data_IF_975742516678
#
_entry.id   IF_975742516678
#
_cell.length_a   1.000
_cell.length_b   1.000
_cell.length_c   1.000
_cell.angle_alpha   90.00
_cell.angle_beta   90.00
_cell.angle_gamma   90.00
#
_symmetry.space_group_name_H-M   'P 1'
#
loop_
_entity.id
_entity.type
_entity.pdbx_description
1 polymer ?
2 branched ?
3 water ?
#
# COMPACT_ATOMS: atom_id res chain seq x y z
N UNK A 1 34.15 -2.65 20.33
CA UNK A 1 33.41 -3.90 20.69
C UNK A 1 32.16 -3.76 19.85
N UNK A 2 31.72 -4.89 19.29
CA UNK A 2 30.52 -4.99 18.47
C UNK A 2 29.23 -4.75 19.26
N UNK A 3 28.41 -3.80 18.83
CA UNK A 3 27.14 -3.55 19.52
C UNK A 3 26.03 -3.44 18.45
N UNK A 4 24.77 -3.59 18.86
CA UNK A 4 23.72 -3.45 17.86
C UNK A 4 22.84 -2.27 18.19
N UNK A 5 22.13 -1.84 17.16
CA UNK A 5 21.18 -0.74 17.23
C UNK A 5 19.96 -1.34 16.49
N UNK A 6 18.75 -1.14 17.03
CA UNK A 6 17.49 -1.66 16.48
C UNK A 6 16.47 -0.52 16.48
N UNK A 7 15.45 -0.59 15.61
CA UNK A 7 14.37 0.41 15.54
C UNK A 7 13.10 -0.39 15.55
N UNK A 8 12.12 0.02 16.34
CA UNK A 8 10.82 -0.64 16.33
C UNK A 8 9.92 0.57 16.05
N UNK A 9 9.08 0.50 15.01
CA UNK A 9 8.91 -0.62 14.09
C UNK A 9 9.88 -0.52 12.91
N UNK A 10 10.41 -1.67 12.46
CA UNK A 10 11.33 -1.73 11.31
C UNK A 10 10.70 -1.12 10.06
N UNK A 11 9.36 -1.21 9.96
CA UNK A 11 8.60 -0.64 8.84
C UNK A 11 7.12 -0.52 9.23
N UNK A 12 6.45 0.49 8.68
CA UNK A 12 5.07 0.71 9.01
C UNK A 12 4.44 1.57 7.96
N UNK A 13 3.18 1.31 7.66
CA UNK A 13 2.49 2.13 6.68
C UNK A 13 1.52 3.02 7.45
N UNK A 14 1.39 4.29 7.10
CA UNK A 14 0.46 5.15 7.84
C UNK A 14 -0.18 6.04 6.79
N UNK A 15 -1.38 6.55 7.08
CA UNK A 15 -2.09 7.45 6.16
C UNK A 15 -1.59 8.88 6.22
N UNK A 16 -1.91 9.70 5.19
CA UNK A 16 -1.50 11.10 5.13
C UNK A 16 -1.87 11.82 6.39
N UNK A 17 -0.91 12.60 6.91
CA UNK A 17 -1.05 13.39 8.14
C UNK A 17 -1.01 12.49 9.36
N UNK A 18 -0.63 11.24 9.15
CA UNK A 18 -0.57 10.31 10.25
C UNK A 18 0.64 10.46 11.11
N UNK A 19 0.79 9.57 12.06
CA UNK A 19 1.91 9.67 12.92
C UNK A 19 2.27 8.31 13.45
N UNK A 20 3.39 8.25 14.16
CA UNK A 20 3.86 7.00 14.74
C UNK A 20 4.93 7.13 15.84
N UNK A 21 5.01 6.11 16.70
CA UNK A 21 5.99 6.07 17.76
C UNK A 21 7.10 5.14 17.35
N UNK A 22 8.33 5.56 17.61
CA UNK A 22 9.51 4.80 17.23
C UNK A 22 10.34 4.62 18.48
N UNK A 23 10.80 3.41 18.70
CA UNK A 23 11.63 3.11 19.84
C UNK A 23 12.97 2.72 19.25
N UNK A 24 13.91 3.60 19.46
CA UNK A 24 15.25 3.47 18.95
C UNK A 24 16.20 2.98 20.07
N UNK A 25 16.69 1.76 19.96
CA UNK A 25 17.53 1.20 21.01
C UNK A 25 18.87 0.61 20.58
N UNK A 26 19.75 0.33 21.54
CA UNK A 26 21.08 -0.20 21.24
C UNK A 26 21.50 -1.17 22.35
N UNK A 27 22.51 -2.01 22.11
CA UNK A 27 23.02 -2.92 23.17
C UNK A 27 24.17 -2.27 23.98
N UNK A 28 24.69 -1.17 23.45
CA UNK A 28 25.74 -0.38 24.07
C UNK A 28 25.23 0.21 25.39
N UNK A 29 25.97 0.05 26.49
CA UNK A 29 25.56 0.59 27.81
C UNK A 29 25.51 2.09 27.99
N UNK A 30 26.58 2.76 27.57
CA UNK A 30 26.66 4.21 27.66
C UNK A 30 27.02 4.72 26.33
N UNK A 31 26.02 4.99 25.51
CA UNK A 31 26.28 5.51 24.18
C UNK A 31 26.69 6.98 24.31
N UNK A 32 27.75 7.35 23.62
CA UNK A 32 28.19 8.71 23.67
C UNK A 32 27.19 9.52 22.86
N UNK A 33 26.65 8.94 21.80
CA UNK A 33 25.67 9.61 20.92
C UNK A 33 24.46 8.69 20.69
N UNK A 34 23.31 9.31 20.49
CA UNK A 34 22.10 8.54 20.25
C UNK A 34 20.91 9.39 19.76
N UNK A 35 20.22 8.98 18.71
CA UNK A 35 19.12 9.80 18.24
C UNK A 35 18.42 9.20 17.06
N UNK A 36 17.28 9.78 16.73
CA UNK A 36 16.47 9.34 15.59
C UNK A 36 16.48 10.54 14.67
N UNK A 37 17.01 10.37 13.47
CA UNK A 37 17.07 11.45 12.50
C UNK A 37 15.88 11.35 11.55
N UNK A 38 15.21 12.47 11.28
CA UNK A 38 14.08 12.43 10.39
C UNK A 38 13.78 13.81 9.86
N UNK A 39 13.14 13.90 8.71
CA UNK A 39 12.78 15.20 8.16
C UNK A 39 11.42 15.66 8.71
N UNK A 40 10.72 14.81 9.44
CA UNK A 40 9.43 15.15 10.02
C UNK A 40 9.61 15.77 11.41
N UNK A 41 8.54 16.30 12.00
CA UNK A 41 8.60 16.87 13.35
C UNK A 41 8.69 15.68 14.28
N UNK A 42 9.46 15.76 15.36
CA UNK A 42 9.61 14.65 16.33
C UNK A 42 9.68 15.16 17.79
N UNK A 43 9.14 14.37 18.71
CA UNK A 43 9.09 14.69 20.13
C UNK A 43 9.73 13.54 20.87
N UNK A 44 10.79 13.78 21.61
CA UNK A 44 11.34 12.68 22.35
C UNK A 44 10.38 12.52 23.50
N UNK A 45 9.69 11.40 23.50
CA UNK A 45 8.75 11.13 24.54
C UNK A 45 9.46 10.59 25.79
N UNK A 46 10.43 9.72 25.61
CA UNK A 46 11.11 9.20 26.78
C UNK A 46 12.36 8.46 26.38
N UNK A 47 13.35 8.42 27.28
CA UNK A 47 14.63 7.74 27.02
C UNK A 47 15.21 7.14 28.28
N UNK A 48 16.20 6.29 28.08
CA UNK A 48 16.97 5.65 29.14
C UNK A 48 18.38 5.69 28.53
N UNK A 49 19.36 5.04 29.15
CA UNK A 49 20.70 5.09 28.56
C UNK A 49 20.79 4.25 27.27
N UNK A 50 19.93 3.24 27.20
CA UNK A 50 19.91 2.33 26.09
C UNK A 50 18.72 2.44 25.12
N UNK A 51 18.00 3.56 25.15
CA UNK A 51 16.87 3.70 24.24
C UNK A 51 16.28 5.04 24.29
N UNK A 52 15.61 5.39 23.20
CA UNK A 52 14.92 6.67 23.06
C UNK A 52 13.67 6.34 22.30
N UNK A 53 12.58 6.89 22.76
CA UNK A 53 11.27 6.65 22.23
C UNK A 53 10.79 8.02 21.77
N UNK A 54 10.44 8.16 20.49
CA UNK A 54 10.00 9.44 19.94
C UNK A 54 8.67 9.22 19.33
N UNK A 55 7.93 10.30 19.12
CA UNK A 55 6.65 10.25 18.40
C UNK A 55 6.98 11.09 17.18
N UNK A 56 6.94 10.50 15.98
CA UNK A 56 7.23 11.21 14.74
C UNK A 56 5.86 11.53 14.13
N UNK A 57 5.65 12.73 13.59
CA UNK A 57 4.32 13.07 13.08
C UNK A 57 4.10 13.84 11.76
N UNK A 58 2.86 13.80 11.29
CA UNK A 58 2.48 14.49 10.08
C UNK A 58 3.27 14.00 8.88
N UNK A 59 3.12 12.72 8.63
CA UNK A 59 3.75 12.00 7.53
C UNK A 59 2.97 12.22 6.24
N UNK A 60 3.61 12.72 5.18
CA UNK A 60 2.88 12.96 3.93
C UNK A 60 3.25 12.08 2.77
N UNK A 61 4.46 11.50 2.81
CA UNK A 61 4.90 10.61 1.75
C UNK A 61 5.92 9.64 2.34
N UNK A 62 6.27 8.59 1.61
CA UNK A 62 7.25 7.63 2.07
C UNK A 62 8.42 8.38 2.64
N UNK A 63 9.01 7.80 3.68
CA UNK A 63 10.11 8.44 4.35
C UNK A 63 10.92 7.42 5.16
N UNK A 64 12.17 7.75 5.46
CA UNK A 64 13.03 6.86 6.22
C UNK A 64 13.48 7.54 7.49
N UNK A 65 13.46 6.76 8.56
CA UNK A 65 13.84 7.22 9.88
C UNK A 65 15.19 6.57 10.22
N UNK A 66 16.16 7.40 10.58
CA UNK A 66 17.48 6.90 10.90
C UNK A 66 17.82 6.93 12.38
N UNK A 67 17.81 5.73 12.92
CA UNK A 67 18.08 5.52 14.29
C UNK A 67 19.57 5.17 14.45
N UNK A 68 20.30 5.93 15.28
CA UNK A 68 21.73 5.74 15.49
C UNK A 68 22.22 5.91 16.92
N UNK A 69 23.31 5.22 17.25
CA UNK A 69 23.99 5.25 18.55
C UNK A 69 25.50 5.16 18.35
N UNK A 70 26.29 5.89 19.16
CA UNK A 70 27.75 5.79 19.09
C UNK A 70 28.23 5.18 20.38
N UNK A 71 28.98 4.11 20.26
CA UNK A 71 29.50 3.40 21.40
C UNK A 71 31.01 3.43 21.21
N UNK A 72 31.77 3.93 22.20
CA UNK A 72 33.23 4.06 22.13
C UNK A 72 33.80 4.53 20.78
N UNK A 73 33.24 5.60 20.21
CA UNK A 73 33.75 6.13 18.95
C UNK A 73 33.29 5.42 17.69
N UNK A 74 32.51 4.34 17.83
CA UNK A 74 31.99 3.57 16.71
C UNK A 74 30.53 3.79 16.49
N UNK A 75 30.15 4.17 15.29
CA UNK A 75 28.73 4.38 15.04
C UNK A 75 28.07 3.22 14.33
N UNK A 76 26.90 2.81 14.83
CA UNK A 76 26.07 1.78 14.22
C UNK A 76 24.72 2.43 13.98
N UNK A 77 23.94 1.90 13.06
CA UNK A 77 22.62 2.44 12.83
C UNK A 77 21.70 1.50 12.11
N UNK A 78 20.42 1.83 12.12
CA UNK A 78 19.39 1.05 11.45
C UNK A 78 18.20 1.94 11.10
N UNK A 79 17.66 1.76 9.89
CA UNK A 79 16.52 2.56 9.44
C UNK A 79 15.20 1.82 9.58
N UNK A 80 14.15 2.63 9.58
CA UNK A 80 12.76 2.23 9.67
C UNK A 80 12.11 2.84 8.43
N UNK A 81 11.42 2.02 7.63
CA UNK A 81 10.75 2.50 6.41
C UNK A 81 9.27 2.80 6.59
N UNK A 82 8.94 4.09 6.56
CA UNK A 82 7.56 4.52 6.72
C UNK A 82 6.99 4.78 5.35
N UNK A 83 5.84 4.18 5.10
CA UNK A 83 5.12 4.30 3.85
C UNK A 83 3.78 4.97 4.08
N UNK A 84 3.36 5.76 3.11
CA UNK A 84 2.07 6.41 3.22
C UNK A 84 1.08 5.56 2.34
N UNK A 85 -0.20 5.62 2.65
CA UNK A 85 -1.15 4.85 1.89
C UNK A 85 -2.54 5.42 2.03
N UNK A 86 -3.37 5.17 1.03
CA UNK A 86 -4.76 5.57 1.08
C UNK A 86 -5.36 4.33 0.44
N UNK A 87 -6.26 3.62 1.15
CA UNK A 87 -6.91 2.40 0.69
C UNK A 87 -7.93 2.59 -0.43
N UNK A 88 -8.24 1.54 -1.20
CA UNK A 88 -9.22 1.71 -2.28
C UNK A 88 -10.57 2.12 -1.63
N UNK A 89 -11.13 3.28 -1.98
CA UNK A 89 -12.40 3.73 -1.37
C UNK A 89 -13.63 3.66 -2.28
N UNK A 90 -13.39 3.56 -3.59
CA UNK A 90 -14.43 3.47 -4.61
C UNK A 90 -13.81 2.70 -5.78
N UNK A 91 -14.54 1.72 -6.31
CA UNK A 91 -14.11 0.85 -7.44
C UNK A 91 -15.25 0.79 -8.47
N UNK A 92 -15.06 1.40 -9.64
CA UNK A 92 -16.11 1.43 -10.65
C UNK A 92 -15.96 0.44 -11.78
N UNK A 93 -17.04 -0.32 -12.06
CA UNK A 93 -17.00 -1.28 -13.17
C UNK A 93 -17.78 -0.72 -14.35
N UNK A 94 -17.25 -0.88 -15.58
CA UNK A 94 -17.85 -0.42 -16.85
C UNK A 94 -17.75 -1.46 -17.95
N UNK A 95 -18.88 -1.77 -18.57
CA UNK A 95 -18.92 -2.72 -19.67
C UNK A 95 -19.16 -1.87 -20.95
N UNK A 96 -18.35 -2.09 -21.99
CA UNK A 96 -18.41 -1.30 -23.26
C UNK A 96 -18.39 -2.14 -24.55
N UNK A 97 -19.51 -2.19 -25.31
CA UNK A 97 -20.81 -1.54 -25.11
C UNK A 97 -21.65 -2.31 -24.09
N UNK A 98 -22.69 -1.68 -23.59
CA UNK A 98 -23.51 -2.32 -22.58
C UNK A 98 -24.38 -3.39 -23.16
N UNK A 99 -24.72 -3.20 -24.46
CA UNK A 99 -25.54 -4.13 -25.28
C UNK A 99 -24.60 -4.77 -26.31
N UNK A 100 -24.33 -6.06 -26.17
CA UNK A 100 -23.39 -6.77 -27.05
C UNK A 100 -24.07 -7.94 -27.78
N UNK A 101 -23.65 -8.23 -29.00
CA UNK A 101 -24.22 -9.34 -29.78
C UNK A 101 -23.48 -10.60 -29.34
N UNK A 102 -24.21 -11.66 -29.02
CA UNK A 102 -23.61 -12.94 -28.61
C UNK A 102 -22.50 -13.38 -29.56
N UNK A 103 -21.34 -13.76 -29.01
CA UNK A 103 -20.20 -14.19 -29.83
C UNK A 103 -19.30 -13.04 -30.29
N UNK A 104 -19.68 -11.80 -30.00
CA UNK A 104 -18.93 -10.61 -30.36
C UNK A 104 -18.13 -10.02 -29.12
N UNK A 105 -17.10 -9.23 -29.38
CA UNK A 105 -16.26 -8.67 -28.31
C UNK A 105 -16.82 -7.49 -27.50
N UNK A 106 -16.38 -7.38 -26.24
CA UNK A 106 -16.72 -6.25 -25.40
C UNK A 106 -15.56 -5.98 -24.41
N UNK A 107 -15.52 -4.77 -23.86
CA UNK A 107 -14.47 -4.35 -22.93
C UNK A 107 -14.96 -4.15 -21.47
N UNK A 108 -14.33 -4.84 -20.52
CA UNK A 108 -14.66 -4.71 -19.09
C UNK A 108 -13.60 -3.73 -18.66
N UNK A 109 -13.93 -2.77 -17.81
CA UNK A 109 -12.92 -1.83 -17.38
C UNK A 109 -13.14 -1.48 -15.90
N UNK A 110 -12.05 -1.45 -15.14
CA UNK A 110 -12.13 -1.10 -13.73
C UNK A 110 -11.23 0.07 -13.44
N UNK A 111 -11.75 0.99 -12.64
CA UNK A 111 -11.02 2.17 -12.27
C UNK A 111 -11.14 2.48 -10.76
N UNK A 112 -9.99 2.71 -10.12
CA UNK A 112 -9.91 3.08 -8.71
C UNK A 112 -9.12 4.41 -8.59
N UNK A 113 -9.85 5.52 -8.39
CA UNK A 113 -9.19 6.83 -8.28
C UNK A 113 -8.59 6.93 -6.87
N UNK A 114 -7.48 7.66 -6.72
CA UNK A 114 -6.82 7.87 -5.42
C UNK A 114 -6.56 6.60 -4.57
N UNK A 115 -5.40 6.01 -4.77
CA UNK A 115 -5.01 4.84 -4.02
C UNK A 115 -3.52 4.81 -4.15
N UNK A 116 -2.83 4.50 -3.08
CA UNK A 116 -1.38 4.47 -3.10
C UNK A 116 -0.92 3.63 -1.95
N UNK A 117 0.27 3.01 -2.07
CA UNK A 117 1.10 3.12 -3.26
C UNK A 117 0.48 2.23 -4.31
N UNK A 118 0.56 2.57 -5.58
CA UNK A 118 -0.02 1.69 -6.55
C UNK A 118 0.71 0.38 -6.83
N UNK A 119 1.99 0.29 -6.52
CA UNK A 119 2.73 -0.95 -6.77
C UNK A 119 2.39 -2.07 -5.81
N UNK A 120 1.36 -1.83 -5.01
CA UNK A 120 0.86 -2.82 -4.10
C UNK A 120 -0.66 -2.95 -4.25
N UNK A 121 -1.18 -2.40 -5.35
CA UNK A 121 -2.61 -2.45 -5.66
C UNK A 121 -2.80 -3.45 -6.81
N UNK A 122 -3.69 -4.43 -6.64
CA UNK A 122 -3.97 -5.42 -7.69
C UNK A 122 -5.47 -5.36 -7.91
N UNK A 123 -5.92 -5.33 -9.16
CA UNK A 123 -7.35 -5.30 -9.42
C UNK A 123 -7.75 -6.66 -10.04
N UNK A 124 -8.90 -7.19 -9.67
CA UNK A 124 -9.36 -8.46 -10.23
C UNK A 124 -10.66 -8.26 -11.03
N UNK A 125 -10.75 -8.89 -12.22
CA UNK A 125 -11.95 -8.82 -13.06
C UNK A 125 -12.59 -10.21 -12.95
N UNK A 126 -13.80 -10.23 -12.39
CA UNK A 126 -14.55 -11.47 -12.17
C UNK A 126 -15.75 -11.58 -13.12
N UNK A 127 -16.19 -12.79 -13.38
CA UNK A 127 -17.38 -12.97 -14.20
C UNK A 127 -18.07 -14.03 -13.37
N UNK A 128 -19.21 -13.70 -12.75
CA UNK A 128 -19.87 -14.67 -11.92
C UNK A 128 -18.89 -14.93 -10.79
N UNK A 129 -18.24 -16.08 -10.82
CA UNK A 129 -17.27 -16.38 -9.77
C UNK A 129 -15.91 -16.83 -10.34
N UNK A 130 -15.65 -16.49 -11.60
CA UNK A 130 -14.41 -16.89 -12.23
C UNK A 130 -13.57 -15.64 -12.47
N UNK A 131 -12.29 -15.72 -12.16
CA UNK A 131 -11.38 -14.59 -12.38
C UNK A 131 -10.98 -14.64 -13.85
N UNK A 132 -11.29 -13.55 -14.53
CA UNK A 132 -10.97 -13.41 -15.94
C UNK A 132 -9.55 -12.84 -16.18
N UNK A 133 -9.14 -11.91 -15.34
CA UNK A 133 -7.86 -11.26 -15.49
C UNK A 133 -7.60 -10.54 -14.17
N UNK A 134 -6.37 -10.10 -13.98
CA UNK A 134 -5.98 -9.32 -12.82
C UNK A 134 -4.61 -8.70 -13.07
N UNK A 135 -4.39 -7.49 -12.59
CA UNK A 135 -3.09 -6.87 -12.76
C UNK A 135 -2.63 -5.98 -11.62
N UNK A 136 -1.34 -6.06 -11.33
CA UNK A 136 -0.69 -5.27 -10.27
C UNK A 136 -0.17 -4.03 -11.00
N UNK A 137 -0.11 -2.91 -10.29
CA UNK A 137 0.36 -1.68 -10.91
C UNK A 137 1.80 -1.32 -10.54
N UNK A 138 2.21 -0.14 -10.95
CA UNK A 138 3.57 0.29 -10.66
C UNK A 138 4.62 0.25 -11.76
N UNK A 139 4.22 0.25 -13.04
CA UNK A 139 5.21 0.25 -14.16
C UNK A 139 5.14 1.54 -15.02
N UNK A 140 4.06 2.32 -14.80
CA UNK A 140 3.71 3.61 -15.46
C UNK A 140 2.22 3.79 -15.84
N UNK A 141 1.57 2.78 -16.48
CA UNK A 141 0.12 2.79 -16.89
C UNK A 141 -0.54 3.27 -15.59
N UNK A 142 -1.05 4.55 -15.52
CA UNK A 142 -1.67 5.12 -14.32
C UNK A 142 -0.96 4.53 -13.06
N UNK A 143 0.28 4.95 -12.76
CA UNK A 143 1.06 4.39 -11.61
C UNK A 143 1.24 4.99 -10.16
N UNK A 144 2.33 5.77 -9.81
CA UNK A 144 2.21 6.19 -8.39
C UNK A 144 1.02 7.16 -7.96
N UNK A 145 -0.10 6.53 -7.53
CA UNK A 145 -1.36 7.17 -7.04
C UNK A 145 -2.79 7.17 -7.75
N UNK A 146 -2.96 6.58 -8.97
CA UNK A 146 -4.28 6.50 -9.77
C UNK A 146 -4.45 5.32 -10.89
N UNK A 147 -5.05 4.16 -10.58
CA UNK A 147 -5.11 3.03 -11.57
C UNK A 147 -6.39 2.46 -12.24
N UNK A 148 -6.15 1.78 -13.37
CA UNK A 148 -7.16 1.21 -14.26
C UNK A 148 -6.79 -0.14 -14.91
N UNK A 149 -7.71 -1.10 -14.89
CA UNK A 149 -7.49 -2.41 -15.54
C UNK A 149 -8.61 -2.68 -16.58
N UNK A 150 -8.26 -2.84 -17.86
CA UNK A 150 -9.29 -3.10 -18.87
C UNK A 150 -9.03 -4.45 -19.57
N UNK A 151 -10.05 -5.28 -19.79
CA UNK A 151 -9.88 -6.59 -20.40
C UNK A 151 -10.95 -6.83 -21.44
N UNK A 152 -10.62 -7.59 -22.50
CA UNK A 152 -11.57 -7.94 -23.57
C UNK A 152 -11.97 -9.38 -23.56
N UNK A 153 -13.25 -9.59 -23.82
CA UNK A 153 -13.79 -10.91 -23.79
C UNK A 153 -14.88 -11.02 -24.86
N UNK A 154 -15.35 -12.24 -25.14
CA UNK A 154 -16.43 -12.38 -26.12
C UNK A 154 -17.71 -12.71 -25.32
N UNK A 155 -18.83 -12.06 -25.71
CA UNK A 155 -20.11 -12.26 -25.06
C UNK A 155 -20.58 -13.68 -25.30
N UNK A 156 -20.99 -14.36 -24.23
CA UNK A 156 -21.47 -15.74 -24.27
C UNK A 156 -22.93 -15.79 -23.87
N UNK A 157 -23.65 -16.82 -24.27
CA UNK A 157 -25.06 -16.93 -23.95
C UNK A 157 -25.34 -16.81 -22.45
N UNK A 158 -24.54 -17.50 -21.64
CA UNK A 158 -24.70 -17.44 -20.20
C UNK A 158 -24.51 -16.03 -19.57
N UNK A 159 -23.80 -15.10 -20.24
CA UNK A 159 -23.63 -13.75 -19.71
C UNK A 159 -24.99 -13.02 -19.55
N UNK A 160 -26.05 -13.69 -19.97
CA UNK A 160 -27.36 -13.11 -19.85
C UNK A 160 -27.78 -13.23 -18.39
N UNK A 161 -27.08 -14.06 -17.63
CA UNK A 161 -27.42 -14.20 -16.23
C UNK A 161 -26.28 -14.41 -15.23
N UNK A 162 -25.23 -13.59 -15.33
CA UNK A 162 -24.14 -13.67 -14.39
C UNK A 162 -23.58 -12.29 -14.39
N UNK A 163 -23.12 -11.89 -13.21
CA UNK A 163 -22.60 -10.55 -12.95
C UNK A 163 -21.13 -10.39 -13.17
N UNK A 164 -20.74 -9.23 -13.65
CA UNK A 164 -19.34 -8.92 -13.86
C UNK A 164 -18.99 -7.99 -12.68
N UNK A 165 -17.80 -8.11 -12.14
CA UNK A 165 -17.43 -7.22 -11.06
C UNK A 165 -15.95 -7.14 -10.96
N UNK A 166 -15.49 -6.22 -10.12
CA UNK A 166 -14.10 -5.95 -9.93
C UNK A 166 -13.77 -5.90 -8.42
N UNK A 167 -12.56 -6.28 -8.05
CA UNK A 167 -12.09 -6.26 -6.66
C UNK A 167 -10.69 -5.65 -6.61
N UNK A 168 -10.53 -4.65 -5.76
CA UNK A 168 -9.26 -3.96 -5.58
C UNK A 168 -8.67 -4.48 -4.32
N UNK A 169 -7.38 -4.79 -4.36
CA UNK A 169 -6.71 -5.30 -3.19
C UNK A 169 -5.42 -4.51 -3.07
N UNK A 170 -5.28 -3.89 -1.90
CA UNK A 170 -4.09 -3.11 -1.52
C UNK A 170 -3.44 -3.94 -0.40
N UNK A 171 -2.37 -4.64 -0.76
CA UNK A 171 -1.62 -5.50 0.14
C UNK A 171 -0.40 -4.72 0.59
N UNK A 172 -0.45 -4.20 1.82
CA UNK A 172 0.66 -3.42 2.36
C UNK A 172 1.49 -4.24 3.32
N UNK A 173 1.26 -5.54 3.38
CA UNK A 173 2.02 -6.42 4.26
C UNK A 173 3.53 -6.35 4.15
N UNK A 174 4.09 -6.12 2.98
CA UNK A 174 5.53 -6.07 2.93
C UNK A 174 6.05 -4.66 3.24
N UNK A 175 5.12 -3.75 3.56
CA UNK A 175 5.45 -2.36 3.93
C UNK A 175 5.06 -2.06 5.41
N UNK A 176 4.72 -3.11 6.15
CA UNK A 176 4.32 -2.96 7.54
C UNK A 176 2.89 -2.49 7.73
N UNK A 177 2.07 -2.58 6.68
CA UNK A 177 0.68 -2.18 6.77
C UNK A 177 -0.20 -3.41 6.65
N UNK A 178 -1.52 -3.27 6.57
CA UNK A 178 -2.37 -4.44 6.44
C UNK A 178 -2.91 -4.69 5.00
N UNK A 179 -4.00 -5.45 4.82
CA UNK A 179 -4.59 -5.70 3.48
C UNK A 179 -6.01 -5.16 3.35
N UNK A 180 -6.23 -4.24 2.40
CA UNK A 180 -7.52 -3.59 2.16
C UNK A 180 -8.24 -4.09 0.88
N UNK A 181 -9.53 -4.39 1.00
CA UNK A 181 -10.37 -4.92 -0.11
C UNK A 181 -11.57 -4.04 -0.37
N UNK A 182 -11.88 -3.79 -1.63
CA UNK A 182 -13.07 -3.02 -1.97
C UNK A 182 -13.64 -3.63 -3.24
N UNK A 183 -14.87 -4.10 -3.15
CA UNK A 183 -15.52 -4.64 -4.30
C UNK A 183 -16.33 -3.55 -4.99
N UNK A 184 -16.65 -3.76 -6.27
CA UNK A 184 -17.47 -2.82 -7.04
C UNK A 184 -18.85 -3.44 -7.04
N UNK A 185 -19.85 -2.63 -7.38
CA UNK A 185 -21.19 -3.18 -7.45
C UNK A 185 -21.11 -4.00 -8.72
N UNK A 186 -21.85 -5.10 -8.77
CA UNK A 186 -21.89 -6.01 -9.92
C UNK A 186 -22.61 -5.38 -11.13
N UNK A 187 -22.19 -5.74 -12.34
CA UNK A 187 -22.83 -5.22 -13.55
C UNK A 187 -23.05 -6.36 -14.51
N UNK A 188 -24.28 -6.46 -14.97
CA UNK A 188 -24.67 -7.51 -15.91
C UNK A 188 -24.61 -6.94 -17.33
N UNK A 189 -24.31 -7.79 -18.30
CA UNK A 189 -24.20 -7.31 -19.67
C UNK A 189 -25.52 -7.56 -20.44
N UNK A 190 -25.87 -6.69 -21.38
CA UNK A 190 -27.05 -7.00 -22.14
C UNK A 190 -26.69 -7.63 -23.47
N UNK A 191 -27.04 -8.90 -23.61
CA UNK A 191 -26.74 -9.63 -24.82
C UNK A 191 -27.99 -9.88 -25.66
N UNK A 192 -27.78 -10.04 -26.96
CA UNK A 192 -28.85 -10.34 -27.90
C UNK A 192 -28.26 -11.23 -29.00
#
# INVERSE_FOLDING_TARGET
KVFEVHVRPKKLAVEPKGSLEVNCSTTCNQPEVGGLETSLNKILLDEQAQWKHYLVSNISHDTVLQCHFTCSGKQESMNSNVSVYQPPRQVILTLQPTLVAVGKSFTIECRVPTVEPLDSLTLFLFRGNETLHYETFGKAAPAPQEATATFNSTADREDGHRNFSCLAVLDLMSRGGNIFHKHSAPKMLEIY
#
